data_IF_051990349745
#
_entry.id   IF_051990349745
#
_cell.length_a   1.000
_cell.length_b   1.000
_cell.length_c   1.000
_cell.angle_alpha   90.00
_cell.angle_beta   90.00
_cell.angle_gamma   90.00
#
_symmetry.space_group_name_H-M   'P 1'
#
loop_
_entity.id
_entity.type
_entity.pdbx_description
1 polymer ?
#
# COMPACT_ATOMS: atom_id res chain seq x y z
N UNK A 1 21.79 -13.77 -0.04
CA UNK A 1 22.16 -12.70 0.37
C UNK A 1 21.33 -12.08 1.57
N UNK A 2 21.49 -12.17 2.95
CA UNK A 2 20.42 -11.36 3.60
C UNK A 2 20.67 -9.48 3.40
N UNK A 3 20.05 -8.86 3.27
CA UNK A 3 20.71 -7.42 2.79
C UNK A 3 20.16 -6.36 4.24
N UNK A 4 20.74 -5.87 4.86
CA UNK A 4 20.57 -4.83 6.14
C UNK A 4 19.75 -3.50 5.47
N UNK A 5 18.82 -2.91 6.56
CA UNK A 5 18.41 -2.21 6.73
C UNK A 5 18.71 -1.55 8.17
N UNK A 6 19.39 0.45 8.28
CA UNK A 6 19.87 0.67 9.12
C UNK A 6 18.95 1.59 9.49
N UNK A 7 18.32 2.10 10.47
CA UNK A 7 17.10 3.23 10.72
C UNK A 7 17.98 3.83 12.03
N UNK A 8 17.59 5.23 11.98
CA UNK A 8 17.80 6.47 13.01
C UNK A 8 16.11 6.70 13.20
N UNK A 9 16.05 6.50 14.75
CA UNK A 9 15.02 6.99 15.55
C UNK A 9 14.89 7.84 17.08
N UNK A 10 14.11 8.60 16.69
CA UNK A 10 14.04 9.27 18.24
C UNK A 10 13.83 8.06 19.10
N UNK A 11 14.27 8.68 20.44
CA UNK A 11 13.37 7.73 22.00
C UNK A 11 12.11 7.53 21.98
N UNK A 12 11.35 8.71 21.55
CA UNK A 12 9.90 8.39 21.51
C UNK A 12 9.44 7.01 20.70
N UNK A 13 9.68 7.36 19.45
CA UNK A 13 9.45 6.51 18.36
C UNK A 13 10.11 4.94 18.61
N UNK A 14 11.44 4.81 19.36
CA UNK A 14 11.98 3.55 19.91
C UNK A 14 11.49 2.92 21.10
N UNK A 15 10.79 3.78 21.88
CA UNK A 15 9.92 3.09 23.04
C UNK A 15 9.05 2.48 22.40
N UNK A 16 7.83 3.48 21.75
CA UNK A 16 6.91 2.87 21.16
C UNK A 16 6.99 0.76 20.37
N UNK A 17 7.98 1.42 19.29
CA UNK A 17 8.76 0.42 18.79
C UNK A 17 8.52 -1.10 19.55
N UNK A 18 9.74 -0.58 20.81
CA UNK A 18 9.57 -1.55 22.01
C UNK A 18 8.60 -2.37 22.66
N UNK A 19 8.18 -1.20 22.86
CA UNK A 19 6.79 -1.75 23.75
C UNK A 19 5.71 -2.69 22.42
N UNK A 20 5.60 -2.06 21.78
CA UNK A 20 4.81 -2.80 20.90
C UNK A 20 5.48 -4.08 20.16
N UNK A 21 6.66 -4.15 19.99
CA UNK A 21 7.27 -5.67 19.79
C UNK A 21 7.30 -6.39 20.84
N UNK A 22 7.53 -5.92 22.19
CA UNK A 22 7.08 -6.78 23.16
C UNK A 22 5.88 -7.16 23.30
N UNK A 23 5.18 -6.36 23.28
CA UNK A 23 3.64 -7.05 23.44
C UNK A 23 3.16 -8.28 22.33
N UNK A 24 3.80 -7.80 21.14
CA UNK A 24 3.89 -9.00 20.45
C UNK A 24 4.74 -10.46 20.33
N UNK A 25 5.62 -10.44 21.62
CA UNK A 25 6.79 -11.23 21.80
C UNK A 25 7.40 -11.48 20.83
N UNK A 26 8.00 -10.37 19.81
CA UNK A 26 9.35 -10.49 19.08
C UNK A 26 10.19 -9.60 19.56
N UNK A 27 11.27 -10.07 18.42
CA UNK A 27 12.10 -8.22 18.15
C UNK A 27 11.78 -7.10 17.60
N UNK A 28 12.21 -5.66 18.01
CA UNK A 28 12.06 -4.67 16.85
C UNK A 28 12.16 -4.64 16.03
N UNK A 29 13.29 -5.54 15.24
CA UNK A 29 13.61 -6.04 14.00
C UNK A 29 12.41 -6.65 13.45
N UNK A 30 12.19 -7.51 13.94
CA UNK A 30 10.69 -8.05 13.54
C UNK A 30 9.56 -7.71 12.93
N UNK A 31 8.88 -6.69 14.30
CA UNK A 31 8.09 -5.98 14.24
C UNK A 31 8.13 -4.82 12.99
N UNK A 32 9.40 -4.37 12.88
CA UNK A 32 9.24 -3.13 11.86
C UNK A 32 9.37 -3.90 11.12
N UNK A 33 9.75 -4.90 10.38
CA UNK A 33 9.92 -5.92 8.69
C UNK A 33 8.50 -5.93 8.59
N UNK A 34 7.74 -6.47 9.65
CA UNK A 34 6.38 -7.20 9.58
C UNK A 34 5.30 -6.02 9.17
N UNK A 35 5.17 -5.00 9.79
CA UNK A 35 4.07 -3.90 9.62
C UNK A 35 4.81 -3.23 8.37
N UNK A 36 5.90 -2.80 8.51
CA UNK A 36 6.22 -2.41 6.84
C UNK A 36 5.90 -3.09 5.85
N UNK A 37 5.72 -4.59 5.58
CA UNK A 37 5.58 -5.65 4.68
C UNK A 37 3.91 -5.78 4.66
N UNK A 38 3.47 -5.34 5.85
CA UNK A 38 2.11 -5.38 5.76
C UNK A 38 1.00 -4.17 5.67
N UNK A 39 1.74 -2.99 5.33
CA UNK A 39 1.56 -1.92 5.15
C UNK A 39 1.61 -1.80 3.36
N UNK A 40 2.84 -2.08 3.55
CA UNK A 40 3.39 -2.46 1.78
C UNK A 40 2.09 -3.41 0.86
N UNK A 41 1.89 -4.48 1.76
CA UNK A 41 0.73 -5.35 0.82
C UNK A 41 -0.37 -4.59 0.79
N UNK A 42 -0.77 -4.17 2.11
CA UNK A 42 -2.49 -3.11 2.73
C UNK A 42 -2.55 -2.13 1.15
N UNK A 43 -1.81 -1.81 1.09
CA UNK A 43 -1.35 -0.56 0.15
C UNK A 43 -1.78 -1.05 -1.56
N UNK A 44 -0.91 -2.34 -1.73
CA UNK A 44 -1.33 -3.20 -3.11
C UNK A 44 -2.14 -3.53 -3.33
N UNK A 45 -3.21 -3.81 -2.69
CA UNK A 45 -4.42 -4.69 -2.85
C UNK A 45 -5.99 -4.04 -2.22
N UNK A 46 -6.87 -3.55 -3.56
CA UNK A 46 -8.38 -2.62 -3.30
C UNK A 46 -8.99 -3.53 -2.24
N UNK A 47 -9.62 -3.00 -1.38
CA UNK A 47 -10.72 -3.76 -0.98
C UNK A 47 -11.94 -4.20 -1.61
N UNK A 48 -12.55 -4.89 -1.20
CA UNK A 48 -14.13 -5.69 -1.65
C UNK A 48 -14.53 -4.40 -2.23
N UNK A 49 -14.83 -3.64 -1.76
CA UNK A 49 -15.89 -2.54 -1.76
C UNK A 49 -15.25 -1.54 -3.29
N UNK A 50 -13.94 -1.01 -3.27
CA UNK A 50 -12.96 -0.45 -3.84
C UNK A 50 -13.13 -1.51 -5.11
N UNK A 51 -12.96 -2.43 -4.93
CA UNK A 51 -12.90 -4.18 -6.00
C UNK A 51 -14.54 -3.78 -6.90
N UNK A 52 -15.59 -3.48 -5.90
CA UNK A 52 -17.16 -4.10 -6.57
C UNK A 52 -17.16 -2.65 -7.34
N UNK A 53 -17.04 -1.17 -6.95
CA UNK A 53 -17.11 0.02 -7.57
C UNK A 53 -16.37 0.12 -8.53
N UNK A 54 -15.18 -0.47 -8.74
CA UNK A 54 -14.14 -0.59 -9.94
C UNK A 54 -14.73 -1.44 -10.92
N UNK A 55 -15.20 -2.42 -10.53
CA UNK A 55 -16.50 -3.44 -11.14
C UNK A 55 -17.68 -3.16 -11.99
N UNK A 56 -17.95 -2.29 -10.89
CA UNK A 56 -19.52 -1.25 -11.72
C UNK A 56 -18.07 -0.76 -12.64
N UNK A 57 -17.43 0.26 -12.97
CA UNK A 57 -17.41 1.11 -14.05
C UNK A 57 -16.36 0.18 -15.11
N UNK A 58 -16.26 -1.10 -14.84
CA UNK A 58 -14.85 -1.69 -15.93
C UNK A 58 -16.40 -1.56 -17.36
N UNK A 59 -17.32 -1.52 -17.51
CA UNK A 59 -17.82 -1.26 -19.00
C UNK A 59 -17.19 -0.07 -19.19
N UNK A 60 -17.38 1.11 -18.42
CA UNK A 60 -17.73 2.19 -19.05
C UNK A 60 -15.53 2.76 -19.38
N UNK A 61 -14.84 1.95 -18.18
CA UNK A 61 -13.57 2.09 -18.66
C UNK A 61 -12.78 1.88 -19.85
N UNK A 62 -13.75 0.25 -20.37
CA UNK A 62 -13.10 -0.20 -21.56
C UNK A 62 -13.39 0.66 -22.68
N UNK A 63 -14.78 1.27 -22.79
CA UNK A 63 -15.47 2.64 -23.35
C UNK A 63 -14.64 3.39 -23.84
N UNK A 64 -14.00 4.15 -22.84
CA UNK A 64 -12.88 4.94 -22.13
C UNK A 64 -11.58 4.77 -23.19
N UNK A 65 -11.28 3.60 -22.46
CA UNK A 65 -9.98 3.39 -23.52
C UNK A 65 -10.29 2.96 -24.89
N UNK A 66 -11.33 2.32 -25.26
CA UNK A 66 -11.33 2.65 -26.80
C UNK A 66 -11.74 4.06 -27.89
N UNK A 67 -12.07 4.71 -26.86
CA UNK A 67 -12.63 5.48 -27.25
C UNK A 67 -10.90 6.75 -27.41
N UNK A 68 -10.05 6.65 -26.65
CA UNK A 68 -8.68 7.29 -26.56
C UNK A 68 -7.98 6.87 -27.80
N UNK A 69 -8.19 5.04 -28.09
CA UNK A 69 -7.39 4.72 -29.62
C UNK A 69 -8.22 4.71 -30.59
N UNK A 70 -9.16 5.60 -30.53
CA UNK A 70 -10.06 6.20 -32.13
C UNK A 70 -10.11 7.91 -32.04
N UNK A 71 -9.46 8.11 -31.13
CA UNK A 71 -9.09 9.78 -31.25
C UNK A 71 -10.31 10.68 -30.61
N UNK A 72 -11.02 9.40 -29.97
CA UNK A 72 -12.44 10.61 -29.60
C UNK A 72 -12.32 11.31 -27.81
N UNK A 73 -11.61 11.88 -28.22
CA UNK A 73 -11.23 12.75 -26.92
C UNK A 73 -11.16 14.41 -27.41
N UNK A 74 -11.31 15.30 -26.08
CA UNK A 74 -10.67 16.58 -26.48
C UNK A 74 -10.08 17.23 -25.21
N UNK A 75 -9.02 18.03 -25.61
CA UNK A 75 -8.61 18.61 -24.04
C UNK A 75 -9.35 19.98 -23.56
N UNK A 76 -9.28 19.80 -21.99
CA UNK A 76 -9.96 21.17 -21.57
C UNK A 76 -8.80 21.46 -20.86
N UNK A 77 -8.71 23.00 -21.26
CA UNK A 77 -7.92 24.10 -20.73
C UNK A 77 -8.50 24.58 -19.42
#
# INVERSE_FOLDING_TARGET
>A
MAKTITLRVDDAAYGLFKTAADGDRRTISNYIEHAALHYTLDNEFVDDSEMEWINSRAKDLKRSLADIQQGRYHFVD
#
